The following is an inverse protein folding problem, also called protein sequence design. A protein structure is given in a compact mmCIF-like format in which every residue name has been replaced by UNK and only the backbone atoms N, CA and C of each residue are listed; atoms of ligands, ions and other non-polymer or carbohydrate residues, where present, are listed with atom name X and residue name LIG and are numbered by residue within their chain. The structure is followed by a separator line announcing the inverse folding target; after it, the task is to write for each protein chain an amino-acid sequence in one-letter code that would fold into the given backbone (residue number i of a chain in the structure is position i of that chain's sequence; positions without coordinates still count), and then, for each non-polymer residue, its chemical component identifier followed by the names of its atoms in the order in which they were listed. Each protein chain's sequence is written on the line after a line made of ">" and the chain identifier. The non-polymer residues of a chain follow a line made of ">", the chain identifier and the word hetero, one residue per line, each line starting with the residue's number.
data_IF_339765826924
#
_entry.id   IF_339765826924
#
_cell.length_a   1.000
_cell.length_b   1.000
_cell.length_c   1.000
_cell.angle_alpha   90.00
_cell.angle_beta   90.00
_cell.angle_gamma   90.00
#
_symmetry.space_group_name_H-M   'P 1'
#
loop_
_entity.id
_entity.type
_entity.pdbx_description
1 polymer ?
#
# COMPACT_ATOMS: atom_id res chain seq x y z
N UNK A 1 26.17 1.35 23.91
CA UNK A 1 26.43 -0.27 23.37
C UNK A 1 27.25 -0.44 21.94
N UNK A 2 28.24 -0.81 22.04
CA UNK A 2 28.91 -0.72 20.75
C UNK A 2 28.45 -1.89 19.88
N UNK A 3 28.09 -1.08 17.95
CA UNK A 3 27.56 -2.42 17.14
C UNK A 3 28.16 -4.04 17.13
N UNK A 4 28.62 -4.28 17.72
CA UNK A 4 29.15 -5.80 18.06
C UNK A 4 28.69 -6.22 18.96
N UNK A 5 28.19 -5.77 20.27
CA UNK A 5 27.19 -6.61 21.24
C UNK A 5 25.50 -5.89 20.87
N UNK A 6 25.69 -5.45 19.83
CA UNK A 6 23.96 -5.66 19.32
C UNK A 6 23.64 -6.48 18.53
N UNK A 7 24.87 -6.76 17.76
CA UNK A 7 24.79 -8.05 16.85
C UNK A 7 25.24 -9.25 17.45
N UNK A 8 25.98 -9.61 18.96
CA UNK A 8 25.97 -10.49 19.34
C UNK A 8 24.73 -10.73 20.27
N UNK A 9 24.11 -9.78 20.23
CA UNK A 9 22.59 -9.84 20.93
C UNK A 9 21.19 -10.24 19.92
N UNK A 10 21.53 -10.02 18.96
CA UNK A 10 20.69 -10.21 18.09
C UNK A 10 20.73 -12.01 17.74
N UNK A 11 22.31 -12.13 17.01
CA UNK A 11 22.39 -13.28 17.23
C UNK A 11 22.12 -14.31 18.15
N UNK A 12 21.93 -14.23 19.84
CA UNK A 12 22.25 -14.68 20.71
C UNK A 12 20.38 -14.92 20.83
N UNK A 13 19.58 -13.85 20.37
CA UNK A 13 18.08 -14.23 20.31
C UNK A 13 17.61 -14.97 19.14
N UNK A 14 18.12 -14.96 18.27
CA UNK A 14 17.95 -16.05 16.94
C UNK A 14 18.23 -17.44 17.21
N UNK A 15 19.54 -17.66 18.05
CA UNK A 15 19.59 -18.86 18.33
C UNK A 15 18.82 -19.19 19.75
N UNK A 16 18.25 -19.00 20.91
CA UNK A 16 17.82 -18.90 21.50
C UNK A 16 15.95 -19.00 21.72
N UNK A 17 15.87 -18.24 20.26
CA UNK A 17 13.82 -18.22 19.90
C UNK A 17 13.48 -19.49 18.88
N UNK A 18 14.84 -19.99 18.40
CA UNK A 18 14.40 -20.71 17.52
C UNK A 18 14.20 -19.66 15.85
N UNK A 19 14.85 -20.62 14.66
CA UNK A 19 14.21 -19.95 13.31
C UNK A 19 12.82 -19.82 12.89
N UNK A 20 12.80 -19.03 12.78
CA UNK A 20 11.45 -18.47 12.05
C UNK A 20 11.44 -18.83 10.74
N UNK A 21 10.97 -19.63 9.96
CA UNK A 21 10.51 -19.91 8.71
C UNK A 21 9.39 -19.11 7.26
N UNK A 22 9.32 -19.43 6.57
CA UNK A 22 8.88 -18.58 5.53
C UNK A 22 7.18 -19.14 5.74
N UNK A 23 5.74 -19.17 5.67
CA UNK A 23 4.87 -19.58 5.04
C UNK A 23 4.31 -20.18 4.17
N UNK A 24 4.32 -21.24 3.44
CA UNK A 24 3.47 -21.70 2.39
C UNK A 24 2.85 -20.85 1.66
N UNK A 25 3.13 -20.04 0.26
CA UNK A 25 2.64 -19.00 -0.35
C UNK A 25 1.00 -19.71 -0.36
N UNK A 26 0.87 -21.02 -0.60
CA UNK A 26 -0.43 -21.53 -0.83
C UNK A 26 -1.40 -21.31 0.28
N UNK A 27 -1.12 -21.54 1.23
CA UNK A 27 -1.90 -21.15 2.79
C UNK A 27 -1.79 -19.95 2.94
N UNK A 28 -0.88 -18.64 2.55
CA UNK A 28 -1.33 -17.50 2.67
C UNK A 28 -2.46 -17.06 1.54
N UNK A 29 -2.22 -17.63 0.35
CA UNK A 29 -3.27 -17.42 -0.77
C UNK A 29 -4.71 -17.62 0.08
N UNK A 30 -4.45 -18.94 0.48
CA UNK A 30 -6.27 -19.26 1.24
C UNK A 30 -6.56 -18.45 1.94
N UNK A 31 -5.82 -17.52 2.83
CA UNK A 31 -6.19 -16.96 3.78
C UNK A 31 -6.42 -15.22 3.93
N UNK A 32 -5.44 -15.31 2.82
CA UNK A 32 -5.38 -13.71 2.58
C UNK A 32 -5.83 -13.11 0.84
N UNK A 33 -5.75 -14.35 -0.08
CA UNK A 33 -5.72 -14.17 -1.59
C UNK A 33 -7.18 -14.37 -2.06
N UNK A 34 -8.62 -14.89 -1.12
CA UNK A 34 -10.04 -15.20 -1.08
C UNK A 34 -10.56 -13.20 -1.83
N UNK A 35 -11.37 -13.92 -2.97
CA UNK A 35 -12.38 -13.30 -3.27
C UNK A 35 -12.64 -11.47 -2.62
N UNK A 36 -12.33 -10.59 -3.09
CA UNK A 36 -12.28 -10.22 -4.59
C UNK A 36 -11.14 -9.86 -4.97
N UNK A 37 -9.51 -10.54 -4.27
CA UNK A 37 -8.33 -10.68 -5.11
C UNK A 37 -8.52 -11.51 -6.24
N UNK A 38 -7.81 -11.01 -7.34
CA UNK A 38 -7.10 -11.22 -8.33
C UNK A 38 -5.04 -11.74 -8.52
N UNK A 39 -4.59 -12.53 -9.21
CA UNK A 39 -3.83 -12.85 -9.87
C UNK A 39 -3.34 -12.40 -11.24
N UNK A 40 -2.62 -11.53 -11.64
CA UNK A 40 -2.25 -10.87 -12.99
C UNK A 40 -0.28 -11.05 -13.05
N UNK A 41 -0.29 -12.35 -13.75
CA UNK A 41 1.03 -12.64 -14.14
C UNK A 41 1.65 -11.57 -15.25
N UNK A 42 3.01 -11.05 -14.36
CA UNK A 42 3.73 -9.71 -14.97
C UNK A 42 4.87 -9.93 -14.51
N UNK A 43 5.60 -9.47 -16.01
CA UNK A 43 7.41 -9.34 -15.25
C UNK A 43 7.93 -10.46 -14.41
N UNK A 44 7.89 -12.27 -14.63
CA UNK A 44 7.98 -12.95 -13.88
C UNK A 44 7.36 -13.17 -12.51
N UNK A 45 6.21 -12.08 -11.89
CA UNK A 45 5.53 -12.42 -10.65
C UNK A 45 3.78 -12.28 -11.28
N UNK A 46 3.82 -13.29 -10.24
CA UNK A 46 1.90 -13.02 -9.80
C UNK A 46 1.47 -11.60 -8.78
N UNK A 47 1.06 -10.43 -9.62
CA UNK A 47 1.14 -9.57 -9.03
C UNK A 47 -0.24 -9.21 -8.07
N UNK A 48 -0.49 -9.16 -7.47
CA UNK A 48 -1.88 -9.81 -6.19
C UNK A 48 -2.62 -8.18 -6.26
N UNK A 49 -3.69 -7.97 -6.54
CA UNK A 49 -4.22 -6.59 -6.87
C UNK A 49 -5.52 -7.21 -6.37
N UNK A 50 -6.52 -5.68 -6.72
CA UNK A 50 -7.95 -5.88 -6.04
C UNK A 50 -8.54 -4.63 -7.34
N UNK A 51 -9.71 -5.09 -8.24
CA UNK A 51 -10.72 -4.27 -8.20
C UNK A 51 -12.01 -4.04 -8.13
N UNK A 52 -12.06 -2.91 -7.32
CA UNK A 52 -13.74 -2.61 -6.74
C UNK A 52 -14.50 -1.83 -7.20
N UNK A 53 -15.56 -1.57 -6.70
CA UNK A 53 -16.45 -0.83 -7.51
C UNK A 53 -17.15 -0.82 -8.52
N UNK A 54 -17.67 0.42 -9.34
CA UNK A 54 -19.15 0.20 -10.22
C UNK A 54 -17.91 -0.73 -11.43
N UNK A 55 -18.66 -1.50 -12.10
CA UNK A 55 -18.35 -2.15 -13.07
C UNK A 55 -17.27 -3.37 -12.81
N UNK A 56 -17.03 -3.64 -11.59
CA UNK A 56 -16.24 -4.28 -10.92
C UNK A 56 -15.88 -5.84 -11.90
N UNK A 57 -17.53 -6.29 -12.14
CA UNK A 57 -17.80 -7.72 -12.13
C UNK A 57 -17.44 -7.68 -13.86
N UNK A 58 -18.04 -7.08 -14.54
CA UNK A 58 -17.63 -6.89 -15.78
C UNK A 58 -16.45 -6.64 -15.93
N UNK A 59 -15.44 -6.22 -15.36
CA UNK A 59 -14.18 -5.96 -15.71
C UNK A 59 -13.48 -7.41 -15.37
N UNK A 60 -14.05 -8.11 -14.20
CA UNK A 60 -13.37 -9.43 -13.60
C UNK A 60 -13.49 -10.64 -14.73
N UNK A 61 -15.12 -10.67 -15.69
CA UNK A 61 -15.00 -11.37 -16.89
C UNK A 61 -14.06 -10.80 -18.15
N UNK A 62 -13.83 -9.66 -18.00
CA UNK A 62 -12.89 -9.37 -19.15
C UNK A 62 -11.37 -10.04 -19.01
N UNK A 63 -10.94 -10.05 -17.52
CA UNK A 63 -9.77 -10.89 -17.07
C UNK A 63 -9.42 -11.96 -16.95
N UNK A 64 -10.77 -13.00 -16.79
CA UNK A 64 -10.87 -14.41 -16.29
C UNK A 64 -9.64 -15.06 -17.52
N UNK A 65 -9.08 -16.34 -17.27
CA UNK A 65 -8.30 -16.71 -17.98
C UNK A 65 -9.41 -17.46 -18.94
N UNK A 66 -9.51 -18.14 -19.51
CA UNK A 66 -10.38 -18.49 -20.93
C UNK A 66 -10.30 -20.21 -20.20
N UNK A 67 -11.60 -20.29 -19.72
CA UNK A 67 -12.24 -21.51 -19.14
C UNK A 67 -11.86 -22.86 -19.43
N UNK A 68 -10.84 -23.64 -19.20
CA UNK A 68 -9.60 -25.20 -19.35
C UNK A 68 -10.78 -26.16 -19.24
N UNK A 69 -10.75 -26.81 -20.07
CA UNK A 69 -11.48 -27.57 -20.15
C UNK A 69 -12.51 -28.82 -19.02
N UNK A 70 -13.31 -28.48 -18.63
CA UNK A 70 -13.92 -28.75 -17.17
C UNK A 70 -13.72 -30.34 -17.12
N UNK A 71 -12.87 -30.84 -16.13
CA UNK A 71 -12.88 -32.23 -15.78
C UNK A 71 -14.05 -32.73 -15.14
N UNK A 72 -14.95 -32.92 -14.90
CA UNK A 72 -16.23 -33.34 -14.17
C UNK A 72 -15.55 -34.37 -13.81
N UNK A 73 -15.42 -33.96 -12.55
CA UNK A 73 -14.94 -34.85 -11.56
C UNK A 73 -16.19 -34.74 -10.03
N UNK A 74 -17.13 -35.01 -10.19
CA UNK A 74 -18.42 -35.15 -9.48
C UNK A 74 -17.62 -35.24 -8.02
N UNK A 75 -17.32 -34.10 -6.87
CA UNK A 75 -17.17 -34.52 -5.44
C UNK A 75 -18.90 -33.30 -5.12
N UNK A 76 -19.14 -34.55 -4.33
CA UNK A 76 -20.30 -33.71 -3.63
C UNK A 76 -20.15 -32.49 -2.23
N UNK A 77 -20.49 -31.52 -2.71
CA UNK A 77 -19.67 -30.33 -1.89
C UNK A 77 -21.08 -29.98 -0.54
N UNK A 78 -20.43 -30.28 0.73
CA UNK A 78 -20.96 -30.03 1.93
C UNK A 78 -21.36 -28.77 2.01
N UNK A 79 -22.45 -28.53 2.63
CA UNK A 79 -23.48 -27.65 3.19
C UNK A 79 -22.56 -26.19 3.53
N UNK A 80 -22.47 -25.18 3.10
CA UNK A 80 -22.14 -23.81 3.67
C UNK A 80 -22.65 -23.40 4.84
N UNK A 81 -21.75 -22.95 5.59
CA UNK A 81 -22.27 -22.45 6.87
C UNK A 81 -23.04 -21.18 6.72
N UNK A 82 -24.10 -20.92 7.96
CA UNK A 82 -24.93 -19.45 7.30
C UNK A 82 -24.29 -18.03 7.16
N UNK A 83 -24.33 -17.42 6.38
CA UNK A 83 -23.31 -15.76 6.55
C UNK A 83 -24.36 -15.12 7.99
N UNK A 84 -23.29 -14.44 8.07
CA UNK A 84 -23.42 -13.17 9.38
C UNK A 84 -24.65 -12.49 8.83
N UNK A 85 -25.52 -12.13 9.87
CA UNK A 85 -26.72 -11.30 9.32
C UNK A 85 -26.33 -9.86 8.54
N UNK A 86 -26.17 -9.65 7.84
CA UNK A 86 -26.70 -8.46 7.03
C UNK A 86 -27.37 -7.08 7.58
N UNK A 87 -26.14 -6.16 8.57
CA UNK A 87 -26.91 -5.27 9.23
C UNK A 87 -27.50 -4.10 8.19
N UNK A 88 -28.01 -3.47 8.38
CA UNK A 88 -29.40 -2.83 7.39
C UNK A 88 -28.29 -1.13 7.23
N UNK A 89 -28.31 -0.96 6.22
CA UNK A 89 -27.53 0.37 6.07
C UNK A 89 -28.50 1.66 6.67
N UNK A 90 -27.66 2.74 6.97
CA UNK A 90 -28.01 3.87 8.13
C UNK A 90 -29.20 4.43 6.97
N UNK A 91 -30.15 5.08 7.19
CA UNK A 91 -31.07 5.84 6.45
C UNK A 91 -30.36 6.91 5.79
N UNK A 92 -30.59 7.34 4.13
CA UNK A 92 -29.64 7.92 3.09
C UNK A 92 -30.35 8.89 3.61
N UNK A 93 -29.38 10.13 3.87
CA UNK A 93 -30.28 11.61 3.55
C UNK A 93 -29.02 12.50 2.39
N UNK A 94 -30.02 12.42 1.30
CA UNK A 94 -29.28 13.45 0.27
C UNK A 94 -28.76 13.02 -0.85
N UNK A 95 -29.39 13.44 -1.99
CA UNK A 95 -29.16 12.76 -3.46
C UNK A 95 -27.95 12.91 -3.65
N UNK A 96 -26.79 12.37 -3.35
CA UNK A 96 -25.17 13.05 -3.62
C UNK A 96 -25.31 12.66 -5.50
N UNK A 97 -24.97 13.70 -6.08
CA UNK A 97 -24.37 13.68 -7.48
C UNK A 97 -23.45 13.00 -7.53
N UNK A 98 -23.78 11.80 -8.34
CA UNK A 98 -22.68 10.36 -8.97
C UNK A 98 -21.34 11.65 -9.57
N UNK A 99 -20.46 11.37 -9.21
CA UNK A 99 -18.79 11.96 -9.99
C UNK A 99 -19.35 11.92 -11.60
N UNK A 100 -19.01 12.63 -12.11
CA UNK A 100 -18.87 12.93 -13.50
C UNK A 100 -18.15 11.71 -14.26
N UNK A 101 -18.84 10.91 -15.27
CA UNK A 101 -18.09 10.15 -15.83
C UNK A 101 -17.04 10.17 -16.58
N UNK A 102 -15.91 9.46 -16.58
CA UNK A 102 -14.51 9.61 -17.84
C UNK A 102 -15.43 9.82 -18.95
N UNK A 103 -14.62 10.28 -20.18
CA UNK A 103 -15.12 10.97 -21.36
C UNK A 103 -15.76 9.23 -21.98
N UNK A 104 -14.93 7.92 -21.94
CA UNK A 104 -15.53 7.03 -22.18
C UNK A 104 -16.60 6.29 -21.59
N UNK A 105 -17.26 6.84 -20.63
CA UNK A 105 -18.35 5.94 -19.54
C UNK A 105 -17.86 5.46 -18.42
N UNK A 106 -16.31 4.94 -18.61
CA UNK A 106 -15.62 4.21 -16.98
C UNK A 106 -16.25 5.42 -15.96
N UNK A 107 -15.96 4.69 -14.71
CA UNK A 107 -16.24 5.75 -13.83
C UNK A 107 -14.75 5.89 -13.19
N UNK A 108 -14.71 7.26 -12.51
CA UNK A 108 -13.54 7.48 -12.07
C UNK A 108 -12.84 6.35 -11.49
N UNK A 109 -11.71 6.37 -11.47
CA UNK A 109 -10.51 5.48 -11.14
C UNK A 109 -9.53 6.11 -9.91
N UNK A 110 -9.41 5.05 -8.96
CA UNK A 110 -7.97 5.55 -8.08
C UNK A 110 -7.41 4.32 -7.84
N UNK A 111 -6.07 4.28 -8.12
CA UNK A 111 -4.68 3.20 -7.57
C UNK A 111 -4.53 3.91 -6.53
N UNK A 112 -4.34 2.63 -5.37
CA UNK A 112 -3.83 2.88 -3.86
C UNK A 112 -2.12 2.11 -4.00
N UNK A 113 -1.24 2.63 -3.42
CA UNK A 113 -0.30 2.37 -3.28
C UNK A 113 0.42 2.50 -1.49
N UNK A 114 0.45 1.09 -1.14
CA UNK A 114 0.61 0.75 0.21
C UNK A 114 2.38 1.06 0.73
N UNK A 115 2.52 0.97 1.84
CA UNK A 115 3.80 1.74 2.77
C UNK A 115 4.67 0.51 2.84
N UNK A 116 6.20 0.59 3.03
CA UNK A 116 6.57 -0.48 3.58
C UNK A 116 6.42 -1.36 4.61
N UNK A 117 6.89 -2.82 4.43
CA UNK A 117 6.16 -4.14 5.21
C UNK A 117 4.73 -3.95 5.46
N UNK A 118 3.88 -3.25 4.34
CA UNK A 118 2.26 -3.11 4.57
C UNK A 118 1.99 -4.09 3.15
N UNK A 119 0.75 -4.19 2.73
CA UNK A 119 -0.18 -4.86 1.65
C UNK A 119 -1.22 -4.11 1.23
N UNK A 120 -2.13 -4.55 0.29
CA UNK A 120 -3.25 -3.68 -0.09
C UNK A 120 -4.16 -3.64 0.51
N UNK A 121 -4.10 -4.60 1.74
CA UNK A 121 -4.96 -4.87 2.67
C UNK A 121 -5.22 -3.22 3.95
N UNK A 122 -4.06 -2.69 4.15
CA UNK A 122 -3.96 -1.28 4.42
C UNK A 122 -5.20 -0.27 4.01
N UNK A 123 -5.47 -1.04 2.72
CA UNK A 123 -6.63 0.22 2.24
C UNK A 123 -7.98 -0.66 2.52
N UNK A 124 -8.47 -1.65 2.82
CA UNK A 124 -9.65 -2.18 2.93
C UNK A 124 -10.80 -1.19 3.47
N UNK A 125 -10.68 -0.49 4.89
CA UNK A 125 -11.32 0.60 5.49
C UNK A 125 -11.63 1.94 4.48
N UNK A 126 -10.34 2.62 3.40
CA UNK A 126 -10.99 3.64 2.60
C UNK A 126 -11.83 2.50 0.69
N UNK A 127 -11.68 1.76 0.56
CA UNK A 127 -12.44 1.03 -0.38
C UNK A 127 -13.78 0.73 -0.04
N UNK A 128 -14.04 0.26 1.08
CA UNK A 128 -15.61 0.51 1.82
C UNK A 128 -15.76 1.71 1.13
N UNK A 129 -15.64 2.74 1.87
CA UNK A 129 -16.07 4.24 1.56
C UNK A 129 -16.05 4.75 0.29
N UNK A 130 -14.70 4.74 -0.63
CA UNK A 130 -14.37 4.55 -1.86
C UNK A 130 -15.65 4.40 -3.19
N UNK A 131 -15.55 2.91 -3.08
CA UNK A 131 -16.15 1.96 -4.51
C UNK A 131 -17.50 2.28 -4.59
N UNK A 132 -18.32 2.51 -3.37
CA UNK A 132 -19.94 3.11 -4.03
C UNK A 132 -19.69 4.09 -4.88
N UNK A 133 -18.53 4.83 -5.20
CA UNK A 133 -18.38 5.97 -6.10
C UNK A 133 -17.43 5.72 -7.27
N UNK A 134 -16.33 4.94 -7.03
CA UNK A 134 -14.90 4.95 -7.75
C UNK A 134 -14.60 3.26 -8.47
N UNK A 135 -13.95 3.23 -9.33
CA UNK A 135 -13.34 2.24 -9.41
C UNK A 135 -11.69 2.87 -8.60
N UNK A 136 -11.73 1.63 -7.14
CA UNK A 136 -10.32 1.03 -6.58
C UNK A 136 -9.95 0.08 -6.97
N UNK A 137 -8.89 0.21 -7.23
CA UNK A 137 -8.06 -0.71 -7.68
C UNK A 137 -6.48 -0.94 -6.74
N UNK A 138 -6.31 -1.82 -6.20
CA UNK A 138 -4.89 -1.49 -5.25
C UNK A 138 -4.34 -3.12 -5.22
N UNK A 139 -2.79 -2.48 -5.17
CA UNK A 139 -2.33 -3.73 -5.24
C UNK A 139 -0.92 -4.10 -4.53
N UNK A 140 -0.32 -5.24 -4.37
CA UNK A 140 0.46 -5.78 -3.42
C UNK A 140 2.17 -5.14 -4.25
N UNK A 141 2.72 -4.35 -3.81
CA UNK A 141 3.90 -3.61 -4.61
C UNK A 141 5.13 -4.84 -4.60
N UNK A 142 6.01 -4.97 -5.42
CA UNK A 142 6.68 -6.02 -5.66
C UNK A 142 7.90 -6.28 -3.99
N UNK A 143 7.98 -7.25 -3.68
CA UNK A 143 8.60 -7.04 -2.21
C UNK A 143 7.37 -7.30 -1.32
N UNK A 144 6.89 -7.58 -1.67
CA UNK A 144 4.84 -7.48 -0.21
C UNK A 144 4.23 -8.34 -0.69
N UNK A 145 3.39 -8.29 0.47
CA UNK A 145 2.05 -9.11 0.15
C UNK A 145 2.28 -10.10 -0.52
N UNK A 146 1.17 -10.68 -1.12
CA UNK A 146 1.54 -12.27 -1.89
C UNK A 146 2.06 -11.90 -3.10
N UNK A 147 2.42 -10.91 -3.59
CA UNK A 147 3.14 -10.53 -4.71
C UNK A 147 4.46 -10.97 -5.05
N UNK A 148 5.19 -10.91 -3.32
CA UNK A 148 6.89 -11.34 -3.50
C UNK A 148 7.63 -10.71 -4.00
N UNK A 149 8.52 -11.76 -4.22
CA UNK A 149 10.01 -10.85 -4.53
C UNK A 149 9.68 -11.13 -5.87
N UNK A 150 10.32 -9.49 -6.77
CA UNK A 150 10.48 -9.48 -8.30
C UNK A 150 11.74 -9.93 -8.40
N UNK A 151 11.97 -10.84 -9.69
CA UNK A 151 12.89 -11.70 -10.07
C UNK A 151 14.43 -10.69 -10.42
N UNK A 152 14.13 -9.21 -10.81
CA UNK A 152 15.03 -8.68 -11.07
C UNK A 152 15.95 -8.57 -9.92
N UNK A 153 15.48 -7.92 -8.61
CA UNK A 153 15.73 -7.68 -7.30
C UNK A 153 16.06 -6.37 -7.27
N UNK A 154 15.83 -5.31 -8.82
CA UNK A 154 15.23 -4.49 -8.89
C UNK A 154 14.52 -3.59 -8.01
N UNK A 155 14.66 -3.37 -6.94
CA UNK A 155 13.44 -2.87 -5.96
C UNK A 155 13.76 -0.90 -6.43
N UNK A 156 14.93 -0.38 -7.00
CA UNK A 156 14.71 1.56 -6.94
C UNK A 156 13.46 2.28 -7.62
N UNK A 157 13.62 3.25 -7.18
CA UNK A 157 12.38 3.50 -7.77
C UNK A 157 11.76 4.19 -8.73
N UNK A 158 13.14 4.14 -9.65
CA UNK A 158 12.87 3.50 -11.50
C UNK A 158 12.39 2.69 -11.46
N UNK A 159 12.33 1.65 -11.51
CA UNK A 159 12.03 -0.02 -11.81
C UNK A 159 10.68 -0.30 -11.22
N UNK A 160 10.62 0.46 -9.76
CA UNK A 160 8.76 0.31 -9.58
C UNK A 160 7.82 1.18 -9.89
N UNK A 161 8.18 2.13 -10.52
CA UNK A 161 7.46 3.45 -11.39
C UNK A 161 6.93 2.79 -12.97
N UNK A 162 8.08 1.62 -13.67
CA UNK A 162 8.23 0.75 -14.65
C UNK A 162 7.22 0.24 -14.33
N UNK A 163 7.26 -0.52 -13.18
CA UNK A 163 5.87 -1.74 -13.33
C UNK A 163 5.18 -1.06 -12.90
N UNK A 164 4.89 -0.17 -12.11
CA UNK A 164 3.69 0.82 -12.07
C UNK A 164 2.87 1.14 -13.28
N UNK A 165 3.72 1.53 -14.20
CA UNK A 165 2.77 1.99 -15.61
C UNK A 165 2.92 0.32 -16.24
N UNK A 166 3.35 -0.42 -16.56
CA UNK A 166 2.77 -2.13 -17.14
C UNK A 166 1.56 -1.97 -16.15
N UNK A 167 1.37 -2.36 -14.77
CA UNK A 167 0.09 -2.45 -14.08
C UNK A 167 -0.77 -2.11 -14.61
N UNK A 168 -0.31 -0.82 -14.53
CA UNK A 168 -1.93 0.50 -14.79
C UNK A 168 -2.66 0.11 -16.51
N UNK A 169 -1.38 -0.10 -17.26
CA UNK A 169 -1.81 -1.05 -18.55
C UNK A 169 -2.49 -2.67 -18.48
N UNK A 170 -2.21 -2.82 -17.99
CA UNK A 170 -2.98 -4.56 -17.49
C UNK A 170 -3.95 -4.60 -16.88
N UNK A 171 -4.25 -3.61 -16.06
CA UNK A 171 -5.62 -3.30 -15.26
C UNK A 171 -6.40 -1.99 -15.91
N UNK A 172 -6.03 -1.85 -17.49
CA UNK A 172 -7.01 -1.20 -18.10
C UNK A 172 -7.13 0.43 -16.98
N UNK A 173 -6.14 0.92 -16.61
CA UNK A 173 -6.47 2.31 -16.06
C UNK A 173 -5.25 3.38 -16.88
N UNK A 174 -6.26 4.13 -17.81
CA UNK A 174 -6.00 4.87 -18.79
C UNK A 174 -5.64 6.37 -17.99
N UNK A 175 -6.25 6.61 -17.19
CA UNK A 175 -6.46 8.23 -16.79
C UNK A 175 -6.83 8.07 -15.18
N UNK A 176 -6.26 8.07 -14.04
CA UNK A 176 -6.90 7.89 -12.60
C UNK A 176 -6.02 8.21 -11.61
N UNK A 177 -6.81 8.52 -10.16
CA UNK A 177 -6.19 9.19 -9.90
C UNK A 177 -5.21 8.03 -8.70
N UNK A 178 -4.50 8.45 -8.03
CA UNK A 178 -2.87 8.00 -7.37
C UNK A 178 -3.18 8.68 -5.93
N UNK A 179 -3.27 7.76 -4.89
CA UNK A 179 -2.34 7.50 -3.51
C UNK A 179 -1.73 6.65 -2.94
N UNK A 180 -0.79 7.06 -2.45
CA UNK A 180 -0.04 6.57 -1.73
C UNK A 180 0.62 7.16 -0.48
N UNK A 181 0.78 6.09 0.70
CA UNK A 181 0.89 5.82 1.92
C UNK A 181 2.61 5.67 2.16
N UNK A 182 3.34 6.81 2.74
CA UNK A 182 5.01 6.21 3.36
C UNK A 182 5.54 6.07 2.23
N UNK A 183 5.97 4.99 1.45
CA UNK A 183 6.84 4.29 0.65
C UNK A 183 5.94 4.42 -0.99
N UNK A 184 4.61 4.19 -1.05
CA UNK A 184 3.47 4.11 -1.59
C UNK A 184 3.52 4.93 -2.45
N UNK A 185 3.71 6.55 -1.22
CA UNK A 185 3.40 7.96 -1.54
C UNK A 185 4.67 8.37 -2.15
N UNK A 186 5.89 7.76 -1.90
CA UNK A 186 7.13 8.36 -3.22
C UNK A 186 6.85 7.76 -4.10
N UNK A 187 6.04 6.43 -4.55
CA UNK A 187 6.24 6.06 -6.02
C UNK A 187 4.98 6.94 -6.80
N UNK A 188 3.87 7.17 -5.67
CA UNK A 188 2.87 7.83 -6.72
C UNK A 188 3.28 9.36 -7.12
N UNK A 189 4.08 9.95 -6.12
CA UNK A 189 4.64 11.13 -6.87
C UNK A 189 5.88 11.43 -7.97
N UNK A 190 6.16 10.05 -8.03
CA UNK A 190 7.14 10.22 -9.13
C UNK A 190 6.45 9.50 -10.27
N UNK A 191 5.56 9.02 -10.28
CA UNK A 191 4.47 8.32 -11.04
C UNK A 191 4.09 9.72 -11.76
N UNK A 192 3.58 10.42 -11.19
CA UNK A 192 2.72 11.85 -11.54
C UNK A 192 3.85 12.63 -12.08
N UNK A 193 5.06 12.09 -11.71
CA UNK A 193 6.43 13.30 -11.90
C UNK A 193 6.45 13.05 -13.94
N UNK A 194 6.63 11.62 -14.07
CA UNK A 194 7.29 10.80 -14.66
C UNK A 194 5.55 10.72 -16.50
N UNK A 195 4.90 10.18 -15.76
CA UNK A 195 3.26 10.23 -16.44
C UNK A 195 2.26 11.55 -15.65
N UNK A 196 2.25 12.46 -16.16
CA UNK A 196 1.63 13.74 -15.65
C UNK A 196 -0.02 13.16 -16.29
N UNK A 197 0.42 12.67 -17.40
CA UNK A 197 -1.09 13.04 -18.51
C UNK A 197 -2.09 11.79 -18.01
N UNK A 198 -1.62 11.03 -17.84
CA UNK A 198 -2.06 9.66 -17.02
C UNK A 198 -2.83 9.78 -15.57
N UNK A 199 -2.17 10.96 -14.48
CA UNK A 199 -2.55 11.13 -12.90
C UNK A 199 -3.65 12.23 -13.37
N UNK A 200 -4.97 11.81 -12.70
CA UNK A 200 -6.08 13.15 -12.67
C UNK A 200 -5.68 13.68 -11.15
N UNK A 201 -5.13 13.17 -10.21
CA UNK A 201 -5.19 13.59 -8.67
C UNK A 201 -4.37 12.57 -8.26
N UNK A 202 -3.53 13.61 -7.96
CA UNK A 202 -1.82 12.84 -6.50
C UNK A 202 -2.69 13.17 -4.83
N UNK A 203 -2.71 11.97 -4.33
CA UNK A 203 -2.81 11.65 -2.88
C UNK A 203 -1.59 11.44 -1.83
N UNK A 204 -0.99 12.33 -1.36
CA UNK A 204 0.19 11.89 -0.17
C UNK A 204 -0.30 11.87 0.85
N UNK A 205 0.11 10.72 1.79
CA UNK A 205 -0.43 10.47 2.72
C UNK A 205 0.85 9.68 3.65
N UNK A 206 1.27 10.86 4.54
CA UNK A 206 2.84 10.80 5.47
C UNK A 206 3.78 9.77 4.50
N UNK A 207 3.63 11.13 3.50
CA UNK A 207 4.81 10.58 2.21
C UNK A 207 6.25 10.42 2.25
N UNK A 208 7.09 9.39 1.90
CA UNK A 208 8.59 9.49 1.77
C UNK A 208 8.44 10.28 0.49
N UNK A 209 9.35 11.41 1.01
CA UNK A 209 9.66 12.69 -0.01
C UNK A 209 11.02 12.92 0.11
N UNK A 210 11.55 13.86 1.13
CA UNK A 210 12.89 14.30 1.83
C UNK A 210 13.72 13.58 2.38
N UNK A 211 15.01 13.63 2.38
CA UNK A 211 15.58 13.10 3.54
C UNK A 211 15.30 13.13 4.90
N UNK A 212 15.44 12.51 5.64
CA UNK A 212 14.90 11.78 7.35
C UNK A 212 16.62 13.02 7.71
N UNK A 213 16.40 13.49 8.86
CA UNK A 213 17.48 14.18 10.04
C UNK A 213 18.52 12.72 10.34
N UNK A 214 19.60 12.89 10.14
CA UNK A 214 20.51 11.41 10.42
C UNK A 214 20.36 11.72 12.36
N UNK A 215 20.35 10.27 12.45
CA UNK A 215 20.66 10.03 14.25
C UNK A 215 18.50 9.48 14.47
N UNK A 216 17.66 9.80 14.00
CA UNK A 216 16.49 9.40 14.26
C UNK A 216 16.18 8.27 14.31
N UNK A 217 15.45 7.15 15.04
CA UNK A 217 15.14 5.90 15.64
C UNK A 217 14.94 5.29 14.65
N UNK A 218 14.44 5.60 12.88
CA UNK A 218 13.76 5.47 12.22
C UNK A 218 14.99 5.26 11.17
N UNK A 219 15.87 6.12 10.92
CA UNK A 219 17.05 6.51 10.54
C UNK A 219 18.64 5.02 10.98
N UNK A 220 18.17 5.00 12.63
CA UNK A 220 19.13 4.11 12.67
C UNK A 220 19.10 2.10 12.46
N UNK A 221 17.41 2.12 12.23
CA UNK A 221 16.76 1.11 11.63
C UNK A 221 16.89 0.50 10.29
N UNK A 222 16.72 1.91 9.79
CA UNK A 222 17.21 1.80 7.85
C UNK A 222 18.34 1.88 7.85
N UNK A 223 19.96 1.90 8.47
CA UNK A 223 20.81 1.98 8.77
C UNK A 223 20.84 0.54 8.66
N UNK A 224 20.58 -0.07 9.79
CA UNK A 224 20.84 -2.00 10.27
C UNK A 224 20.43 -2.49 9.19
N UNK A 225 19.12 -2.27 8.74
CA UNK A 225 18.79 -3.25 7.59
C UNK A 225 19.60 -3.34 6.49
N UNK A 226 20.32 -2.09 6.24
CA UNK A 226 20.82 -2.43 4.79
C UNK A 226 22.56 -3.29 5.38
N UNK A 227 22.54 -3.36 6.26
CA UNK A 227 23.82 -4.27 6.22
C UNK A 227 23.97 -5.66 6.00
N UNK A 228 24.23 -5.98 5.16
CA UNK A 228 24.16 -7.42 5.13
C UNK A 228 24.14 -8.75 5.49
N UNK A 229 24.80 -8.71 6.37
CA UNK A 229 25.14 -9.88 7.98
C UNK A 229 23.86 -9.04 8.72
N UNK A 230 23.40 -8.42 8.90
CA UNK A 230 22.04 -7.82 9.18
C UNK A 230 20.89 -8.69 8.85
N UNK A 231 20.86 -8.04 7.81
CA UNK A 231 19.80 -8.73 6.65
C UNK A 231 19.42 -9.94 6.79
N UNK A 232 20.60 -10.63 6.42
CA UNK A 232 20.85 -11.83 6.39
C UNK A 232 20.10 -12.93 7.91
N UNK A 233 20.95 -12.53 8.87
CA UNK A 233 19.87 -12.86 10.18
C UNK A 233 18.65 -12.32 10.04
N UNK A 234 17.99 -11.71 9.98
CA UNK A 234 16.66 -11.25 10.15
C UNK A 234 15.73 -12.14 9.09
N UNK A 235 16.46 -12.90 7.99
CA UNK A 235 15.27 -13.79 6.91
C UNK A 235 15.13 -15.40 8.28
N UNK A 236 15.82 -15.13 9.29
CA UNK A 236 15.04 -16.33 10.37
C UNK A 236 14.80 -16.10 11.47
N UNK A 237 14.90 -14.65 11.95
CA UNK A 237 14.77 -14.19 13.10
C UNK A 237 12.74 -14.21 13.28
N UNK A 238 12.66 -14.89 14.73
CA UNK A 238 11.33 -14.31 14.71
C UNK A 238 10.70 -12.69 14.68
N UNK A 239 9.56 -12.78 13.92
CA UNK A 239 9.43 -11.22 13.42
C UNK A 239 8.20 -10.51 14.49
N UNK A 240 7.32 -11.78 14.95
CA UNK A 240 6.13 -11.18 15.64
C UNK A 240 6.42 -10.05 16.03
N UNK A 241 7.34 -10.31 17.44
CA UNK A 241 7.36 -9.21 18.39
C UNK A 241 7.54 -7.98 17.84
N UNK A 242 8.39 -7.95 16.47
CA UNK A 242 9.53 -6.88 15.81
C UNK A 242 7.79 -6.29 15.22
N UNK A 243 7.01 -6.99 14.20
CA UNK A 243 5.96 -6.52 13.84
C UNK A 243 4.98 -6.03 14.41
N UNK A 244 4.85 -6.48 15.96
CA UNK A 244 3.53 -5.84 16.29
C UNK A 244 4.12 -4.35 17.58
N UNK A 245 5.56 -4.55 17.70
CA UNK A 245 6.20 -3.56 18.37
C UNK A 245 6.42 -2.15 17.02
N UNK A 246 6.26 -2.29 16.20
CA UNK A 246 6.34 -1.64 14.76
C UNK A 246 5.20 -1.06 14.32
N UNK A 247 4.38 -1.79 14.20
CA UNK A 247 2.70 -1.16 14.21
C UNK A 247 2.35 -0.61 15.99
N UNK A 248 2.96 -0.68 16.80
CA UNK A 248 2.37 -0.05 18.36
C UNK A 248 2.89 1.40 18.02
N UNK A 249 4.26 2.08 17.38
CA UNK A 249 5.08 2.73 16.94
C UNK A 249 4.86 3.47 16.26
N UNK A 250 4.14 3.01 15.20
CA UNK A 250 3.23 3.93 14.40
C UNK A 250 2.10 4.60 14.22
N UNK A 251 1.45 3.45 15.13
CA UNK A 251 -0.28 4.13 15.38
C UNK A 251 0.03 4.99 16.52
N UNK A 252 -0.76 6.29 16.07
CA UNK A 252 -1.21 7.21 17.71
C UNK A 252 -1.62 6.53 18.66
N UNK A 253 -3.28 5.69 18.82
CA UNK A 253 -3.13 4.98 19.85
C UNK A 253 -2.87 3.53 19.64
N UNK A 254 -1.90 3.16 20.22
CA UNK A 254 -1.35 1.85 20.43
C UNK A 254 -2.12 0.31 20.41
N UNK A 255 -2.95 1.42 21.34
CA UNK A 255 -4.66 0.25 21.53
C UNK A 255 -5.23 -0.25 20.36
N UNK A 256 -5.38 0.66 19.41
CA UNK A 256 -6.01 -0.19 17.89
C UNK A 256 -5.19 -1.03 17.26
N UNK A 257 -4.26 -1.66 18.03
CA UNK A 257 -3.35 -2.82 17.49
C UNK A 257 -3.65 -3.83 17.78
N UNK A 258 -4.61 -4.51 17.38
CA UNK A 258 -5.65 -6.06 17.56
C UNK A 258 -4.01 -7.08 17.08
N UNK A 259 -4.45 -8.09 17.65
CA UNK A 259 -4.04 -9.54 17.29
C UNK A 259 -3.59 -9.80 15.97
N UNK A 260 -5.20 -9.67 15.10
CA UNK A 260 -5.62 -9.62 13.94
C UNK A 260 -4.45 -9.08 13.06
N UNK A 261 -4.29 -7.58 13.71
CA UNK A 261 -4.03 -7.06 11.99
C UNK A 261 -2.40 -7.18 12.61
N UNK A 262 -1.65 -8.08 13.66
CA UNK A 262 -0.78 -8.33 14.09
C UNK A 262 0.22 -9.67 13.12
N UNK A 263 -1.00 -10.25 13.33
CA UNK A 263 -1.08 -11.62 12.13
C UNK A 263 -1.18 -11.53 10.94
N UNK A 264 -1.98 -10.52 10.20
CA UNK A 264 -1.56 -9.74 8.77
C UNK A 264 -0.37 -9.69 8.63
N UNK A 265 0.06 -8.48 9.30
CA UNK A 265 1.27 -8.22 8.67
C UNK A 265 2.46 -9.12 9.08
N UNK A 266 2.54 -10.05 10.31
CA UNK A 266 3.43 -11.01 10.23
C UNK A 266 3.64 -12.13 9.36
N UNK A 267 2.13 -12.82 8.90
CA UNK A 267 1.91 -13.84 7.92
C UNK A 267 1.93 -13.24 6.39
N UNK A 268 1.98 -12.11 5.34
CA UNK A 268 2.46 -11.51 4.52
C UNK A 268 4.18 -11.36 4.32
N UNK A 269 4.52 -10.58 5.59
CA UNK A 269 6.01 -10.19 5.61
C UNK A 269 6.83 -12.00 5.71
N UNK A 270 5.75 -13.38 6.10
CA UNK A 270 6.61 -14.14 6.26
C UNK A 270 6.64 -15.27 4.66
N UNK A 271 5.81 -14.31 3.79
CA UNK A 271 5.74 -15.22 2.31
C UNK A 271 7.21 -15.38 2.20
N UNK A 272 7.48 -16.00 1.15
CA UNK A 272 8.75 -16.94 0.99
C UNK A 272 9.39 -15.48 0.36
N UNK A 273 10.83 -15.30 0.68
CA UNK A 273 11.33 -14.08 0.16
C UNK A 273 11.43 -12.41 0.02
N UNK A 274 10.15 -12.22 1.16
CA UNK A 274 10.01 -10.95 1.40
C UNK A 274 10.43 -10.67 2.10
N UNK A 275 11.09 -10.97 3.05
CA UNK A 275 12.29 -10.94 4.39
C UNK A 275 13.69 -10.05 3.63
N UNK A 276 14.14 -11.06 2.34
CA UNK A 276 15.27 -10.20 1.81
C UNK A 276 14.75 -9.75 0.80
N UNK A 277 13.28 -9.44 -0.24
CA UNK A 277 13.24 -8.18 -0.63
C UNK A 277 13.29 -6.82 0.14
N UNK A 278 12.90 -7.22 0.91
CA UNK A 278 13.40 -6.07 2.26
C UNK A 278 14.06 -5.44 1.91
N UNK A 279 15.21 -6.22 2.77
CA UNK A 279 16.49 -6.18 2.71
C UNK A 279 17.52 -5.55 1.32
N UNK A 280 17.08 -6.08 0.33
CA UNK A 280 17.27 -5.55 -1.22
C UNK A 280 16.82 -4.36 -1.53
N UNK A 281 15.47 -3.79 -1.28
CA UNK A 281 15.07 -2.49 -1.26
C UNK A 281 15.97 -1.28 -0.36
N UNK A 282 16.17 -2.03 0.60
CA UNK A 282 16.82 -1.17 1.85
C UNK A 282 18.27 -0.81 1.18
N UNK A 283 18.82 -1.60 0.09
CA UNK A 283 20.00 -1.29 -0.52
C UNK A 283 20.18 -0.30 -1.75
N UNK A 284 19.12 -0.86 -2.41
CA UNK A 284 18.81 -0.15 -4.15
C UNK A 284 18.42 1.44 -3.53
N UNK A 285 18.32 1.99 -2.71
CA UNK A 285 17.79 3.47 -2.70
C UNK A 285 18.04 3.77 -1.42
N UNK A 286 19.49 4.27 -1.43
CA UNK A 286 19.57 4.66 0.18
C UNK A 286 19.03 6.35 0.79
N UNK A 287 18.69 6.90 -0.30
CA UNK A 287 17.81 8.52 0.44
C UNK A 287 16.53 8.19 -0.71
N UNK A 288 15.52 9.23 -0.73
CA UNK A 288 14.95 9.66 -1.43
C UNK A 288 15.14 10.71 -2.65
N UNK A 289 15.07 10.21 -3.74
CA UNK A 289 15.78 11.00 -4.58
C UNK A 289 14.62 11.64 -5.95
N UNK A 290 15.03 13.19 -6.57
CA UNK A 290 14.16 13.83 -7.15
C UNK A 290 12.98 14.39 -6.63
N UNK A 291 13.07 14.86 -5.03
CA UNK A 291 12.25 15.61 -4.37
C UNK A 291 12.19 16.94 -4.66
N UNK A 292 13.38 17.74 -5.29
CA UNK A 292 13.91 18.64 -6.55
C UNK A 292 13.24 19.21 -7.66
N UNK A 293 12.41 18.14 -8.26
CA UNK A 293 11.40 18.22 -8.92
C UNK A 293 9.67 18.35 -8.56
N UNK A 294 9.64 18.17 -7.29
CA UNK A 294 7.92 18.38 -7.11
C UNK A 294 7.65 19.60 -7.10
N UNK A 295 8.53 20.71 -7.19
CA UNK A 295 7.81 22.24 -8.17
C UNK A 295 8.17 22.34 -9.29
N UNK A 296 7.67 20.98 -9.73
CA UNK A 296 7.62 20.50 -11.56
C UNK A 296 5.83 19.70 -11.47
N UNK A 297 5.23 19.35 -10.30
CA UNK A 297 4.04 18.70 -10.27
C UNK A 297 2.64 19.89 -10.60
N UNK A 298 2.34 19.17 -11.55
CA UNK A 298 0.91 20.29 -12.01
C UNK A 298 -0.36 19.43 -11.57
N UNK A 299 -0.17 18.21 -11.24
CA UNK A 299 -1.52 17.59 -11.18
C UNK A 299 -2.21 18.37 -9.88
N UNK A 300 -3.63 18.11 -9.62
CA UNK A 300 -3.85 18.63 -8.74
C UNK A 300 -3.67 17.82 -7.13
N UNK A 301 -3.24 17.99 -6.27
CA UNK A 301 -2.59 17.15 -5.14
C UNK A 301 -3.22 17.31 -3.76
N UNK A 302 -3.85 16.75 -2.74
CA UNK A 302 -3.71 16.38 -1.49
C UNK A 302 -2.63 16.03 -0.71
N UNK A 303 -2.33 16.83 0.29
CA UNK A 303 -1.03 15.91 1.34
C UNK A 303 -2.08 16.21 2.50
N UNK A 304 -1.93 14.67 3.22
CA UNK A 304 -2.75 14.36 3.76
C UNK A 304 -1.51 13.93 5.30
N UNK A 305 -1.52 14.11 6.93
CA UNK A 305 -1.09 14.24 7.60
C UNK A 305 -1.22 13.87 8.43
N UNK A 306 -1.13 12.61 9.53
CA UNK A 306 -0.94 12.42 10.97
C UNK A 306 0.15 13.39 11.85
N UNK A 307 -0.08 13.92 12.76
CA UNK A 307 0.82 15.09 13.14
C UNK A 307 1.52 14.12 14.18
N UNK A 308 0.84 12.78 14.68
CA UNK A 308 1.76 12.06 15.70
C UNK A 308 2.38 11.15 14.80
N UNK A 309 2.93 11.09 13.78
CA UNK A 309 3.40 10.78 13.20
C UNK A 309 5.16 10.25 13.72
N UNK A 310 5.86 9.10 13.77
CA UNK A 310 7.07 9.37 14.74
C UNK A 310 8.05 8.80 13.88
N UNK A 311 7.85 8.62 12.51
CA UNK A 311 8.99 8.30 11.67
C UNK A 311 9.36 9.59 10.46
N UNK A 312 8.02 10.23 10.17
CA UNK A 312 7.95 11.65 9.24
C UNK A 312 7.10 12.20 9.70
N UNK A 313 8.07 13.82 10.50
CA UNK A 313 7.49 14.88 11.07
C UNK A 313 6.55 15.41 10.10
N UNK A 314 5.25 15.88 10.64
CA UNK A 314 4.68 16.62 9.76
C UNK A 314 4.83 17.61 8.97
N UNK A 315 5.90 18.66 9.11
CA UNK A 315 7.12 19.21 8.42
C UNK A 315 7.50 18.87 6.89
N UNK A 316 7.18 17.74 6.67
CA UNK A 316 7.55 17.13 5.65
C UNK A 316 6.13 17.13 4.84
N UNK A 317 5.03 16.97 5.55
CA UNK A 317 3.37 17.22 5.20
C UNK A 317 3.37 19.19 4.22
N UNK A 318 3.82 20.05 5.53
CA UNK A 318 3.84 21.58 5.09
C UNK A 318 5.28 21.60 4.11
N UNK A 319 6.21 21.23 4.10
CA UNK A 319 6.89 21.00 2.77
C UNK A 319 6.63 20.04 1.77
N UNK A 320 5.84 19.68 1.72
CA UNK A 320 5.18 19.11 -0.08
C UNK A 320 4.09 20.26 0.05
N UNK A 321 3.24 20.76 0.61
CA UNK A 321 2.30 21.86 0.43
C UNK A 321 2.92 23.19 -0.28
N UNK A 322 4.35 23.65 0.47
CA UNK A 322 5.07 24.28 0.19
C UNK A 322 5.17 24.41 -1.70
N UNK A 323 6.25 22.96 -1.67
CA UNK A 323 6.74 22.76 -2.90
C UNK A 323 5.79 22.25 -4.24
N UNK A 324 5.00 21.94 -3.90
CA UNK A 324 3.80 21.46 -4.87
C UNK A 324 2.83 22.71 -4.87
N UNK A 325 2.90 23.68 -5.84
CA UNK A 325 1.58 24.65 -6.27
C UNK A 325 0.53 24.29 -6.46
N UNK A 326 -0.25 24.89 -5.86
CA UNK A 326 -1.95 24.54 -5.61
C UNK A 326 -2.07 22.84 -4.81
N UNK A 327 -1.29 22.52 -3.76
CA UNK A 327 -1.51 21.66 -3.77
C UNK A 327 -2.36 22.11 -1.96
N UNK A 328 -3.11 21.22 -1.34
CA UNK A 328 -4.27 21.47 -0.49
C UNK A 328 -3.46 20.47 0.45
N UNK A 329 -3.15 20.80 1.96
CA UNK A 329 -2.41 19.78 2.93
C UNK A 329 -3.88 19.86 4.12
N UNK A 330 -4.25 18.78 4.91
CA UNK A 330 -4.82 18.31 5.82
C UNK A 330 -3.86 17.91 6.75
N UNK A 331 -4.21 17.75 7.97
CA UNK A 331 -3.49 17.59 8.77
C UNK A 331 -4.23 16.77 10.26
N UNK A 332 -4.17 16.19 11.00
CA UNK A 332 -4.66 15.16 11.39
C UNK A 332 -3.83 15.15 12.96
N UNK A 333 -4.44 15.61 13.97
CA UNK A 333 -3.57 15.95 15.21
C UNK A 333 -3.61 14.38 16.22
N UNK A 334 -4.19 13.68 15.97
CA UNK A 334 -4.84 12.56 16.50
C UNK A 334 -4.43 10.83 16.21
N UNK A 335 -3.69 11.39 14.79
CA UNK A 335 -3.13 10.04 13.92
C UNK A 335 -1.54 10.30 13.52
N UNK A 336 -1.36 9.00 13.53
CA UNK A 336 -0.07 8.87 13.29
C UNK A 336 -0.01 8.47 11.87
N UNK A 337 1.20 7.26 11.51
CA UNK A 337 1.93 7.38 10.30
C UNK A 337 0.92 6.58 9.21
N UNK A 338 -0.09 5.97 10.06
CA UNK A 338 -1.08 4.93 9.13
C UNK A 338 -2.43 5.38 9.42
N UNK A 339 -2.54 6.76 8.86
CA UNK A 339 -4.20 6.78 8.62
C UNK A 339 -5.20 6.91 8.38
N UNK A 340 -5.35 6.07 7.19
CA UNK A 340 -6.08 5.36 6.55
C UNK A 340 -6.07 4.39 7.14
N UNK A 341 -5.60 3.55 7.95
CA UNK A 341 -5.98 2.63 8.98
C UNK A 341 -6.21 2.91 10.51
N UNK A 342 -6.09 4.37 10.74
CA UNK A 342 -6.22 4.70 11.78
C UNK A 342 -7.71 5.27 11.96
N UNK A 343 -7.87 6.16 11.03
CA UNK A 343 -9.34 6.70 10.62
C UNK A 343 -9.64 6.58 9.55
N UNK A 344 -9.53 5.25 9.06
CA UNK A 344 -10.54 5.20 7.63
C UNK A 344 -11.57 6.03 6.94
N UNK A 345 -12.79 6.37 7.99
CA UNK A 345 -14.04 6.58 7.85
C UNK A 345 -13.68 8.72 7.62
N UNK A 346 -12.83 9.31 8.38
CA UNK A 346 -12.06 10.65 8.16
C UNK A 346 -11.72 10.66 7.01
N UNK A 347 -10.69 9.71 6.80
CA UNK A 347 -9.63 9.68 5.87
C UNK A 347 -9.85 9.55 4.61
N UNK A 348 -11.05 9.05 4.54
CA UNK A 348 -11.54 8.46 3.39
C UNK A 348 -12.48 9.21 2.74
N UNK A 349 -13.33 9.86 3.59
CA UNK A 349 -14.26 11.23 3.36
C UNK A 349 -13.58 12.46 2.90
N UNK A 350 -12.21 13.07 3.48
CA UNK A 350 -11.49 13.99 3.08
C UNK A 350 -11.10 13.92 1.87
N UNK A 351 -10.20 12.69 1.20
CA UNK A 351 -9.81 11.94 -0.03
C UNK A 351 -10.98 12.05 -1.01
N UNK A 352 -12.54 11.99 -0.50
CA UNK A 352 -13.40 11.47 -1.30
C UNK A 352 -13.92 13.20 -1.77
N UNK A 353 -13.57 13.78 -1.24
CA UNK A 353 -13.89 15.48 -1.29
C UNK A 353 -13.47 15.97 -1.93
N UNK A 354 -11.67 15.86 -2.18
CA UNK A 354 -10.74 16.32 -2.86
C UNK A 354 -11.09 15.52 -4.06
N UNK A 355 -11.46 14.48 -4.53
CA UNK A 355 -11.71 13.61 -5.89
C UNK A 355 -12.74 14.46 -6.30
N UNK A 356 -13.82 14.31 -5.61
CA UNK A 356 -15.24 15.10 -6.34
C UNK A 356 -14.61 16.52 -6.85
N UNK A 357 -13.94 17.17 -6.29
CA UNK A 357 -13.96 18.78 -6.49
C UNK A 357 -12.90 18.60 -7.56
N UNK A 358 -12.17 17.68 -7.89
CA UNK A 358 -11.15 17.85 -8.76
C UNK A 358 -11.30 16.70 -9.98
N UNK A 359 -12.14 15.88 -10.03
CA UNK A 359 -12.59 15.04 -11.09
C UNK A 359 -13.69 15.26 -11.81
N UNK A 360 -14.67 16.42 -10.93
CA UNK A 360 -15.53 17.00 -12.08
C UNK A 360 -15.21 18.79 -12.72
N UNK A 361 -14.45 19.09 -12.60
CA UNK A 361 -13.87 19.97 -13.36
C UNK A 361 -13.68 19.51 -14.72
N UNK A 362 -13.88 20.00 -16.20
CA UNK A 362 -13.16 19.93 -17.33
C UNK A 362 -11.19 20.49 -17.29
N UNK A 363 -10.81 19.71 -17.60
CA UNK A 363 -9.73 20.02 -18.05
C UNK A 363 -9.32 21.14 -18.20
N UNK A 364 -8.34 22.13 -18.33
CA UNK A 364 -7.80 23.53 -18.47
C UNK A 364 -7.37 23.52 -19.79
#
# INVERSE_FOLDING_TARGET
>A
MTLVRRLVLLLGLVLLTGCQTDLPLRDLKERWGGPPSRFLPMDGVEVHWRDEGPGALERAARHAPPAGPETATGAARAPDPPAPAAVPPPPGNGSAASPARAADGEPPAILLLHGTASSLHTWDGWTRRLSPSLRVVRLDLPGFGLTGPHPSGDYSASATVDFLERFADAAGLRRFAIAGNSLGGYYAWRFALRHPERVSALILIDSVGYPVASGTSSAVALQLARMPVVSELMRFAPIRGIVERSLRDVYADPSRVTPALVDRYEALMLRPGNRTAMGDRARAERRPVGWQRLPQLRVPTLVMWGELDPWLPVSHGERFARDIAGSRLITYPTLGHLPMEEDPERTAADALEFLRQTLTRPPK
#
